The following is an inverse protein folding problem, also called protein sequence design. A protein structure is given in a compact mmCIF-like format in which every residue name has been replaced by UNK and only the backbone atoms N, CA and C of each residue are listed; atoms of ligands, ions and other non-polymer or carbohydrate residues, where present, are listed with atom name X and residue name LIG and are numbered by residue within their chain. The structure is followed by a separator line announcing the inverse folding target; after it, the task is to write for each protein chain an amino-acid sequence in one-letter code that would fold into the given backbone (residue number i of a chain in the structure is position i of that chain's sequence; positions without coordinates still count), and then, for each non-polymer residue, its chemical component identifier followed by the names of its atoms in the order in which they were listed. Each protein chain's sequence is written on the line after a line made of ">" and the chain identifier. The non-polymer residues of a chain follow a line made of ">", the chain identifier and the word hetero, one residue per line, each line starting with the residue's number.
data_IF_115151918492
#
_entry.id   IF_115151918492
#
_cell.length_a   1.000
_cell.length_b   1.000
_cell.length_c   1.000
_cell.angle_alpha   90.00
_cell.angle_beta   90.00
_cell.angle_gamma   90.00
#
_symmetry.space_group_name_H-M   'P 1'
#
loop_
_entity.id
_entity.type
_entity.pdbx_description
1 polymer ?
#
# COMPACT_ATOMS: atom_id res chain seq x y z
N UNK A 1 11.41 16.97 -27.92
CA UNK A 1 10.34 17.22 -27.47
C UNK A 1 10.35 16.57 -25.76
N UNK A 2 11.24 17.13 -24.86
CA UNK A 2 11.80 16.72 -23.59
C UNK A 2 10.38 16.94 -22.47
N UNK A 3 9.79 15.68 -21.92
CA UNK A 3 8.74 15.67 -20.98
C UNK A 3 9.99 16.08 -19.51
N UNK A 4 9.23 17.57 -19.08
CA UNK A 4 9.70 17.67 -17.63
C UNK A 4 9.82 16.66 -16.52
N UNK A 5 10.68 16.00 -16.01
CA UNK A 5 10.40 15.17 -14.89
C UNK A 5 9.87 15.41 -13.87
N UNK A 6 8.80 14.30 -13.31
CA UNK A 6 8.15 14.78 -12.32
C UNK A 6 9.27 14.86 -10.96
N UNK A 7 8.86 16.01 -10.38
CA UNK A 7 9.26 16.76 -9.22
C UNK A 7 8.69 16.19 -7.97
N UNK A 8 9.15 15.42 -7.54
CA UNK A 8 9.12 14.53 -6.28
C UNK A 8 8.90 15.44 -5.11
N UNK A 9 7.49 15.90 -5.44
CA UNK A 9 7.48 17.03 -3.31
C UNK A 9 7.83 16.31 -2.47
N UNK A 10 8.54 17.59 -1.68
CA UNK A 10 9.03 16.56 -0.43
C UNK A 10 7.48 16.08 0.22
N UNK A 11 6.55 16.47 0.32
CA UNK A 11 5.34 16.01 0.86
C UNK A 11 4.92 14.37 0.16
N UNK A 12 5.34 13.88 -1.25
CA UNK A 12 5.06 12.42 -1.35
C UNK A 12 6.57 11.50 -1.10
N UNK A 13 7.68 11.86 -0.75
CA UNK A 13 8.67 11.72 0.35
C UNK A 13 8.57 11.29 1.80
N UNK A 14 7.62 11.94 2.30
CA UNK A 14 7.41 12.13 3.56
C UNK A 14 6.08 11.09 3.64
N UNK A 15 5.26 10.63 2.88
CA UNK A 15 4.02 10.30 2.75
C UNK A 15 4.82 8.75 2.69
N UNK A 16 5.84 8.55 1.79
CA UNK A 16 6.61 7.07 1.31
C UNK A 16 7.56 6.82 2.71
N UNK A 17 7.70 7.57 3.39
CA UNK A 17 8.81 7.41 4.61
C UNK A 17 7.86 6.67 5.96
N UNK A 18 6.45 7.70 5.97
CA UNK A 18 5.60 6.84 6.53
C UNK A 18 4.87 5.91 6.87
N UNK A 19 4.91 5.69 5.58
CA UNK A 19 4.18 4.41 5.08
C UNK A 19 5.12 2.88 4.84
N UNK A 20 6.66 3.49 4.71
CA UNK A 20 7.88 2.49 5.12
C UNK A 20 8.04 2.58 6.25
N UNK A 21 7.21 2.76 7.36
CA UNK A 21 7.92 3.10 8.95
C UNK A 21 6.48 2.23 9.41
N UNK A 22 5.15 2.75 8.71
CA UNK A 22 4.50 1.73 9.42
C UNK A 22 4.40 0.24 8.89
N UNK A 23 5.00 -0.26 7.61
CA UNK A 23 5.18 -1.58 7.28
C UNK A 23 6.41 -2.17 7.98
N UNK A 24 7.42 -1.46 9.01
CA UNK A 24 8.27 -2.01 9.59
C UNK A 24 7.80 -2.05 10.85
N UNK A 25 7.10 -1.56 11.65
CA UNK A 25 6.62 -1.14 12.57
C UNK A 25 5.20 -2.39 12.94
N UNK A 26 4.53 -2.56 11.96
CA UNK A 26 3.59 -3.69 12.10
C UNK A 26 3.23 -4.99 12.08
N UNK A 27 4.98 -5.81 12.10
CA UNK A 27 4.69 -7.14 12.56
C UNK A 27 5.98 -6.98 14.38
N UNK A 28 6.35 -5.98 14.66
CA UNK A 28 5.91 -5.51 16.25
C UNK A 28 5.22 -5.42 16.59
N UNK A 29 3.92 -4.40 16.29
CA UNK A 29 2.86 -4.57 17.37
C UNK A 29 1.71 -5.65 17.07
N UNK A 30 1.44 -6.21 17.74
CA UNK A 30 0.31 -6.75 18.59
C UNK A 30 0.12 -7.97 20.00
N UNK A 31 -0.50 -8.08 20.60
CA UNK A 31 -1.16 -8.95 21.52
C UNK A 31 0.13 -9.32 21.87
N UNK A 32 1.10 -9.41 23.35
CA UNK A 32 1.52 -10.40 23.95
C UNK A 32 1.49 -11.91 23.30
N UNK A 33 2.65 -12.64 23.08
CA UNK A 33 1.98 -13.98 22.48
C UNK A 33 2.42 -14.95 23.89
N UNK A 34 1.18 -15.49 23.91
CA UNK A 34 0.53 -16.17 25.49
C UNK A 34 1.69 -17.29 25.95
N UNK A 35 1.12 -18.44 25.58
CA UNK A 35 2.82 -19.16 25.60
C UNK A 35 3.05 -20.10 24.24
N UNK A 36 3.01 -19.25 23.14
CA UNK A 36 3.58 -19.71 22.00
C UNK A 36 4.60 -18.72 21.44
N UNK A 37 5.72 -19.37 20.73
CA UNK A 37 6.81 -18.98 20.36
C UNK A 37 6.73 -17.34 19.87
N UNK A 38 7.45 -16.19 20.62
CA UNK A 38 7.30 -15.00 19.91
C UNK A 38 7.59 -14.99 18.38
N UNK A 39 9.27 -15.70 18.15
CA UNK A 39 9.50 -15.69 17.29
C UNK A 39 9.11 -16.37 15.93
N UNK A 40 8.59 -17.83 16.35
CA UNK A 40 7.81 -17.92 15.46
C UNK A 40 5.89 -17.41 14.57
N UNK A 41 5.40 -16.39 15.80
CA UNK A 41 4.74 -15.83 15.53
C UNK A 41 5.07 -14.70 14.15
N UNK A 42 6.17 -13.99 15.07
CA UNK A 42 6.97 -13.33 14.14
C UNK A 42 7.32 -13.35 12.60
N UNK A 43 7.97 -14.43 12.28
CA UNK A 43 7.97 -15.03 11.33
C UNK A 43 7.01 -15.47 10.38
N UNK A 44 5.96 -16.19 10.82
CA UNK A 44 5.31 -17.22 10.27
C UNK A 44 3.39 -16.46 10.27
N UNK A 45 3.41 -15.38 10.94
CA UNK A 45 2.25 -14.97 10.74
C UNK A 45 2.12 -13.36 10.59
N UNK A 46 2.87 -12.67 11.39
CA UNK A 46 3.11 -11.14 11.34
C UNK A 46 3.78 -10.85 9.76
N UNK A 47 5.27 -11.08 9.60
CA UNK A 47 5.82 -10.50 8.15
C UNK A 47 4.55 -10.84 6.99
N UNK A 48 4.32 -12.21 7.18
CA UNK A 48 3.78 -12.77 5.44
C UNK A 48 2.77 -12.02 5.58
N UNK A 49 1.90 -11.31 6.63
CA UNK A 49 0.54 -10.76 6.32
C UNK A 49 0.84 -9.12 6.18
N UNK A 50 1.69 -8.56 6.86
CA UNK A 50 2.23 -7.37 6.78
C UNK A 50 2.64 -7.28 4.98
N UNK A 51 3.26 -8.58 4.31
CA UNK A 51 3.94 -8.16 3.56
C UNK A 51 2.61 -8.22 1.84
N UNK A 52 1.66 -9.41 2.48
CA UNK A 52 0.48 -9.33 1.80
C UNK A 52 -0.22 -7.99 1.77
N UNK A 53 -0.19 -7.34 2.93
CA UNK A 53 -0.74 -5.99 2.69
C UNK A 53 -0.48 -4.88 1.96
N UNK A 54 0.72 -5.09 1.71
CA UNK A 54 1.64 -3.90 0.86
C UNK A 54 1.68 -4.23 -0.55
N UNK A 55 1.67 -5.56 -1.02
CA UNK A 55 1.42 -6.07 -2.15
C UNK A 55 -0.02 -5.89 -2.75
N UNK A 56 -1.27 -6.23 -1.62
CA UNK A 56 -2.29 -5.84 -2.51
C UNK A 56 -2.75 -4.55 -2.15
N UNK A 57 -2.13 -3.88 -1.56
CA UNK A 57 -2.37 -2.32 -1.39
C UNK A 57 -1.58 -1.49 -2.58
N UNK A 58 -0.54 -2.04 -3.22
CA UNK A 58 0.18 -1.56 -3.97
C UNK A 58 -0.55 -1.67 -5.75
N UNK A 59 -1.17 -3.31 -5.61
CA UNK A 59 -1.75 -3.76 -6.83
C UNK A 59 -2.88 -2.95 -7.06
N UNK A 60 -4.00 -2.53 -5.87
CA UNK A 60 -5.34 -1.52 -5.57
C UNK A 60 -4.51 -0.14 -6.47
N UNK A 61 -3.76 0.63 -5.63
CA UNK A 61 -3.45 1.89 -6.41
C UNK A 61 -2.76 1.54 -7.76
N UNK A 62 -2.14 0.66 -8.26
CA UNK A 62 -1.77 0.66 -10.00
C UNK A 62 -3.28 0.26 -10.76
N UNK A 63 -3.86 -0.31 -10.02
CA UNK A 63 -5.23 -0.72 -11.11
C UNK A 63 -6.27 0.91 -10.96
N UNK A 64 -6.46 1.63 -10.03
CA UNK A 64 -6.59 3.00 -9.46
C UNK A 64 -6.21 3.83 -10.55
N UNK A 65 -4.51 3.83 -10.48
CA UNK A 65 -4.16 4.80 -11.41
C UNK A 65 -4.29 4.15 -13.13
N UNK A 66 -4.55 2.98 -13.35
CA UNK A 66 -5.30 2.53 -15.21
C UNK A 66 -6.50 3.01 -15.15
N UNK A 67 -7.67 3.10 -14.28
CA UNK A 67 -8.43 3.35 -14.24
C UNK A 67 -8.63 4.99 -14.48
N UNK A 68 -7.88 5.87 -14.04
CA UNK A 68 -7.50 7.52 -14.04
C UNK A 68 -7.23 7.59 -15.49
N UNK A 69 -6.02 6.86 -15.88
CA UNK A 69 -5.55 7.00 -17.19
C UNK A 69 -6.23 6.77 -18.47
N UNK A 70 -7.32 5.64 -18.42
CA UNK A 70 -8.45 5.00 -19.37
C UNK A 70 -9.29 6.21 -19.33
N UNK A 71 -9.74 6.91 -18.43
CA UNK A 71 -11.06 7.88 -18.83
C UNK A 71 -10.13 9.28 -18.54
N UNK A 72 -8.84 9.65 -18.98
CA UNK A 72 -8.27 10.67 -18.66
C UNK A 72 -8.94 11.71 -18.09
N UNK A 73 -9.42 11.08 -16.57
CA UNK A 73 -9.98 11.73 -15.95
C UNK A 73 -10.14 11.93 -14.29
N UNK A 74 -9.28 12.15 -13.64
CA UNK A 74 -8.31 12.08 -11.96
C UNK A 74 -9.74 11.75 -11.09
N UNK A 75 -11.00 12.00 -11.31
CA UNK A 75 -11.86 11.70 -10.49
C UNK A 75 -12.54 10.32 -11.30
N UNK A 76 -12.37 9.29 -11.83
CA UNK A 76 -12.87 8.33 -12.35
C UNK A 76 -12.55 6.82 -11.35
N UNK A 77 -13.66 6.69 -10.51
CA UNK A 77 -13.27 5.40 -9.72
C UNK A 77 -14.45 4.20 -10.49
N UNK A 78 -14.12 3.09 -10.41
CA UNK A 78 -14.64 2.47 -10.87
C UNK A 78 -16.11 1.70 -10.57
N UNK A 79 -16.35 2.48 -9.42
CA UNK A 79 -18.08 3.35 -9.09
C UNK A 79 -18.91 3.76 -10.02
N UNK A 80 -18.24 4.47 -10.95
CA UNK A 80 -19.13 5.65 -11.90
C UNK A 80 -19.62 4.97 -12.61
N UNK A 81 -18.91 3.67 -13.29
CA UNK A 81 -19.29 2.66 -14.59
C UNK A 81 -20.07 1.90 -14.95
N UNK A 82 -20.71 1.35 -13.52
CA UNK A 82 -21.84 0.58 -13.10
C UNK A 82 -21.32 -0.87 -13.27
N UNK A 83 -19.96 -1.32 -13.25
CA UNK A 83 -19.37 -2.55 -12.89
C UNK A 83 -19.14 -3.23 -11.76
N UNK A 84 -19.51 -2.54 -10.76
CA UNK A 84 -19.42 -2.74 -9.70
C UNK A 84 -20.81 -3.04 -8.74
N UNK A 85 -21.92 -4.28 -9.41
CA UNK A 85 -22.74 -4.57 -8.64
C UNK A 85 -22.30 -5.91 -7.53
#
# INVERSE_FOLDING_TARGET
>A
MSLPAPRASRRLLILLFISAGILLVAPLVGPAPGRADPAWIFWKLRLPRSLAAALAGAGLSAAGMGFQALFRNPLATPFTLGVAS
#
